data_IF_482034354122
#
_entry.id   IF_482034354122
#
_cell.length_a   1.000
_cell.length_b   1.000
_cell.length_c   1.000
_cell.angle_alpha   90.00
_cell.angle_beta   90.00
_cell.angle_gamma   90.00
#
_symmetry.space_group_name_H-M   'P 1'
#
loop_
_entity.id
_entity.type
_entity.pdbx_description
1 polymer ?
#
# COMPACT_ATOMS: atom_id res chain seq x y z
N UNK A 1 32.50 38.45 21.34
CA UNK A 1 33.02 36.68 21.67
C UNK A 1 31.66 36.17 21.92
N UNK A 2 30.79 35.68 21.00
CA UNK A 2 29.49 35.62 21.40
C UNK A 2 29.71 33.72 21.38
N UNK A 3 29.51 33.17 22.45
CA UNK A 3 29.51 31.59 21.91
C UNK A 3 28.12 30.86 22.11
N UNK A 4 27.48 30.20 20.76
CA UNK A 4 26.21 29.98 20.55
C UNK A 4 26.63 28.47 21.33
N UNK A 5 25.78 28.26 22.35
CA UNK A 5 25.19 26.80 22.65
C UNK A 5 24.35 25.87 21.37
N UNK A 6 25.24 25.08 20.91
CA UNK A 6 24.47 24.19 19.72
C UNK A 6 23.29 23.18 20.93
N UNK A 7 22.24 23.84 20.20
CA UNK A 7 21.11 22.94 20.66
C UNK A 7 21.23 21.63 20.14
N UNK A 8 21.92 20.35 20.79
CA UNK A 8 21.85 19.22 20.47
C UNK A 8 20.40 18.61 20.53
N UNK A 9 19.32 18.74 19.20
CA UNK A 9 17.98 18.14 19.19
C UNK A 9 18.77 16.06 19.76
N UNK A 10 18.20 15.81 21.11
CA UNK A 10 18.35 14.89 20.83
C UNK A 10 17.12 13.62 20.47
N UNK A 11 17.69 13.36 19.14
CA UNK A 11 17.02 12.53 18.22
C UNK A 11 16.92 10.94 19.40
N UNK A 12 15.50 10.85 20.09
CA UNK A 12 14.96 9.76 20.92
C UNK A 12 14.93 8.68 19.19
N UNK A 13 15.75 7.48 18.97
CA UNK A 13 15.45 6.69 18.45
C UNK A 13 14.36 6.15 18.29
N UNK A 14 13.21 6.30 16.97
CA UNK A 14 11.90 5.86 16.66
C UNK A 14 12.07 4.90 16.95
N UNK A 15 11.01 4.06 18.10
CA UNK A 15 10.72 2.27 17.90
C UNK A 15 10.02 1.57 16.68
N UNK A 16 10.46 0.64 15.85
CA UNK A 16 10.03 0.31 14.98
C UNK A 16 8.45 -0.35 15.37
N UNK A 17 7.38 -0.30 14.19
CA UNK A 17 6.55 -0.75 14.48
C UNK A 17 6.51 -2.44 14.84
N UNK A 18 5.61 -3.26 15.52
CA UNK A 18 5.94 -4.70 15.89
C UNK A 18 5.00 -5.32 14.70
N UNK A 19 5.66 -5.97 14.18
CA UNK A 19 5.21 -7.10 12.98
C UNK A 19 4.67 -8.26 13.57
N UNK A 20 2.98 -8.29 13.26
CA UNK A 20 2.44 -9.29 13.95
C UNK A 20 2.76 -10.57 13.70
N UNK A 21 2.68 -12.24 13.59
CA UNK A 21 2.45 -13.22 12.77
C UNK A 21 1.60 -13.49 11.35
N UNK A 22 1.81 -13.88 10.69
CA UNK A 22 1.25 -13.65 9.12
C UNK A 22 1.25 -14.97 8.73
N UNK A 23 -0.14 -15.53 7.92
CA UNK A 23 0.00 -16.40 7.09
C UNK A 23 -0.29 -16.12 5.70
N UNK A 24 -0.66 -17.17 4.42
CA UNK A 24 -0.60 -16.24 3.34
C UNK A 24 -2.47 -15.78 3.22
N UNK A 25 -3.32 -16.43 4.26
CA UNK A 25 -4.64 -15.62 4.90
C UNK A 25 -4.87 -14.55 5.83
N UNK A 26 -3.93 -14.03 6.18
CA UNK A 26 -3.05 -13.55 7.10
C UNK A 26 -2.22 -12.45 6.44
N UNK A 27 -1.61 -11.36 5.87
CA UNK A 27 -1.13 -10.72 5.63
C UNK A 27 -0.52 -9.29 5.56
N UNK A 28 0.23 -8.56 5.10
CA UNK A 28 0.46 -7.47 5.54
C UNK A 28 0.11 -6.21 4.43
N UNK A 29 -0.84 -6.05 4.48
CA UNK A 29 -1.48 -4.77 3.75
C UNK A 29 -1.44 -3.10 3.17
N UNK A 30 -1.86 -2.81 2.70
CA UNK A 30 -1.99 -0.83 2.38
C UNK A 30 -0.51 -0.38 2.09
N UNK A 31 -0.62 0.79 2.86
CA UNK A 31 0.55 1.69 3.14
C UNK A 31 1.85 0.92 3.57
N UNK A 32 1.78 -0.25 4.55
CA UNK A 32 2.90 -1.33 5.19
C UNK A 32 3.48 -1.48 3.49
N UNK A 33 2.67 -2.19 2.75
CA UNK A 33 2.68 -2.87 1.60
C UNK A 33 3.41 -2.42 0.55
N UNK A 34 2.53 -0.97 0.02
CA UNK A 34 3.25 0.17 -0.80
C UNK A 34 4.29 0.32 -0.12
N UNK A 35 4.95 0.26 1.09
CA UNK A 35 6.23 0.59 1.34
C UNK A 35 7.27 -0.57 1.17
N UNK A 36 7.32 -1.56 0.98
CA UNK A 36 8.11 -2.75 0.26
C UNK A 36 8.04 -2.92 -1.45
N UNK A 37 9.43 -2.77 -1.81
CA UNK A 37 9.47 -3.34 -3.29
C UNK A 37 8.62 -4.54 -3.42
N UNK A 38 7.58 -4.90 -4.42
CA UNK A 38 7.18 -5.94 -4.88
C UNK A 38 7.96 -7.12 -5.62
N UNK A 39 7.30 -7.70 -5.66
CA UNK A 39 7.93 -8.99 -6.59
C UNK A 39 7.91 -8.94 -8.03
N UNK A 40 7.20 -7.85 -8.58
CA UNK A 40 6.78 -7.22 -9.84
C UNK A 40 7.45 -6.42 -10.62
N UNK A 41 8.22 -6.17 -9.13
CA UNK A 41 9.91 -4.59 -9.75
C UNK A 41 8.48 -3.03 -9.50
N UNK A 42 7.94 -3.30 -8.56
CA UNK A 42 6.83 -1.38 -8.54
C UNK A 42 7.87 -0.91 -7.40
N UNK A 43 7.84 0.30 -7.58
CA UNK A 43 8.80 1.51 -6.73
C UNK A 43 7.46 1.28 -5.41
N UNK A 44 6.49 1.38 -5.41
CA UNK A 44 5.37 1.53 -4.18
C UNK A 44 5.09 3.06 -3.84
N UNK A 45 4.92 3.25 -2.99
CA UNK A 45 4.66 4.60 -2.34
C UNK A 45 6.41 4.69 -1.70
N UNK A 46 6.93 5.56 -2.03
CA UNK A 46 8.64 6.18 -2.14
C UNK A 46 8.18 7.31 -0.85
N UNK A 47 7.09 7.96 -0.83
CA UNK A 47 7.00 9.32 -0.27
C UNK A 47 7.06 9.15 1.37
N UNK A 48 6.94 8.01 1.76
CA UNK A 48 6.85 7.87 3.67
C UNK A 48 7.48 6.76 4.13
N UNK A 49 8.71 6.52 3.83
CA UNK A 49 9.81 5.23 4.52
C UNK A 49 9.40 5.53 6.03
N UNK A 50 8.55 6.29 6.68
CA UNK A 50 8.95 6.64 8.13
C UNK A 50 7.26 5.29 8.37
N UNK A 51 6.67 4.44 7.64
CA UNK A 51 5.76 4.09 7.95
C UNK A 51 5.94 3.13 9.08
N UNK A 52 6.97 2.70 8.98
CA UNK A 52 7.34 1.26 9.88
C UNK A 52 7.94 2.24 11.34
N UNK A 53 7.75 3.63 11.63
CA UNK A 53 8.40 4.03 12.93
C UNK A 53 6.88 4.12 13.78
N UNK A 54 6.96 4.01 14.64
CA UNK A 54 6.42 4.36 15.84
C UNK A 54 6.21 6.19 15.94
N UNK A 55 4.75 6.78 15.88
CA UNK A 55 4.51 7.57 16.24
C UNK A 55 4.39 8.17 17.45
N UNK A 56 5.32 9.09 18.42
CA UNK A 56 5.45 9.25 20.03
C UNK A 56 3.34 9.38 20.27
N UNK A 57 3.07 9.77 19.39
CA UNK A 57 1.20 10.18 19.99
C UNK A 57 0.66 9.09 20.12
N UNK A 58 0.91 8.20 18.83
CA UNK A 58 -0.16 7.05 18.60
C UNK A 58 0.67 5.90 18.11
N UNK A 59 0.48 5.06 19.21
CA UNK A 59 1.35 3.24 18.76
C UNK A 59 0.28 2.64 17.15
N UNK A 60 0.98 3.01 15.89
CA UNK A 60 0.87 2.56 14.73
C UNK A 60 0.66 0.91 14.86
N UNK A 61 -0.18 0.37 13.91
CA UNK A 61 -0.46 -1.18 13.48
C UNK A 61 -0.24 -1.12 12.50
N UNK A 62 0.42 -2.56 11.90
CA UNK A 62 0.63 -2.79 10.95
C UNK A 62 -0.78 -3.08 10.27
N UNK A 63 -1.03 -2.53 8.97
CA UNK A 63 -2.38 -2.74 8.45
C UNK A 63 -2.20 -4.62 7.77
N UNK A 64 -3.63 -5.43 8.30
CA UNK A 64 -3.52 -6.24 7.93
C UNK A 64 -4.78 -7.33 6.85
N UNK A 65 -4.37 -7.72 5.83
CA UNK A 65 -5.70 -8.62 5.33
C UNK A 65 -6.02 -9.93 5.77
N UNK A 66 -7.13 -10.11 5.59
CA UNK A 66 -7.56 -11.07 5.89
C UNK A 66 -8.46 -10.86 7.54
N UNK A 67 -8.15 -9.90 7.75
CA UNK A 67 -8.60 -9.31 8.99
C UNK A 67 -10.66 -8.93 9.08
N UNK A 68 -10.92 -8.90 10.25
CA UNK A 68 -12.37 -8.27 10.22
C UNK A 68 -12.34 -7.07 9.16
N UNK A 69 -11.54 -6.02 9.56
CA UNK A 69 -11.68 -4.76 8.69
C UNK A 69 -11.85 -5.09 7.17
N UNK A 70 -10.61 -6.06 6.84
CA UNK A 70 -10.09 -6.11 5.54
C UNK A 70 -10.31 -7.19 4.97
N UNK A 71 -10.83 -8.45 4.29
CA UNK A 71 -11.21 -9.63 3.46
C UNK A 71 -11.62 -9.50 2.49
N UNK A 72 -10.63 -9.46 1.62
CA UNK A 72 -10.89 -9.41 0.23
C UNK A 72 -10.32 -10.90 -0.55
N UNK A 73 -9.62 -11.99 0.51
CA UNK A 73 -9.88 -13.22 -0.06
C UNK A 73 -10.85 -14.02 -0.70
N UNK A 74 -12.53 -13.85 -0.19
CA UNK A 74 -13.13 -14.19 -0.97
C UNK A 74 -13.31 -13.99 -2.41
N UNK A 75 -12.29 -12.52 -3.16
CA UNK A 75 -12.42 -11.90 -4.68
C UNK A 75 -11.17 -12.73 -4.82
N UNK A 76 -10.38 -12.40 -4.21
CA UNK A 76 -9.07 -12.87 -4.91
C UNK A 76 -8.28 -13.91 -4.39
N UNK A 77 -8.61 -14.37 -3.21
CA UNK A 77 -7.92 -15.48 -3.22
C UNK A 77 -6.54 -15.48 -2.81
N UNK A 78 -5.49 -15.83 -2.76
CA UNK A 78 -4.20 -15.86 -2.82
C UNK A 78 -3.50 -15.10 -3.86
N UNK A 79 -4.28 -14.31 -4.55
CA UNK A 79 -3.63 -13.43 -5.55
C UNK A 79 -3.30 -12.34 -5.33
N UNK A 80 -1.45 -11.86 -5.63
CA UNK A 80 -0.82 -10.83 -5.09
C UNK A 80 -0.43 -11.05 -3.72
N UNK A 81 -0.12 -12.07 -3.09
CA UNK A 81 0.31 -12.55 -1.75
C UNK A 81 1.59 -12.99 -1.39
N UNK A 82 2.82 -12.74 -1.68
CA UNK A 82 3.74 -13.28 -1.25
C UNK A 82 4.60 -13.03 -0.45
N UNK A 83 5.71 -14.25 -0.24
CA UNK A 83 6.52 -14.18 0.84
C UNK A 83 7.58 -13.43 0.83
N UNK A 84 8.06 -12.35 2.03
CA UNK A 84 8.60 -11.04 1.63
C UNK A 84 9.55 -10.76 3.26
N UNK A 85 9.63 -12.16 3.66
CA UNK A 85 10.70 -11.67 4.76
C UNK A 85 11.97 -11.05 4.37
N UNK A 86 12.48 -11.50 3.27
CA UNK A 86 13.59 -10.97 2.87
C UNK A 86 13.83 -9.57 2.52
N UNK A 87 12.71 -9.10 2.07
CA UNK A 87 12.60 -7.53 1.24
C UNK A 87 12.75 -6.79 3.02
N UNK A 88 11.54 -7.15 3.64
CA UNK A 88 11.65 -6.57 5.10
C UNK A 88 12.98 -6.34 6.21
N UNK A 89 13.61 -7.66 5.48
CA UNK A 89 15.23 -7.59 6.06
C UNK A 89 15.99 -6.59 5.32
N UNK A 90 15.84 -7.00 4.08
CA UNK A 90 16.89 -5.90 3.74
C UNK A 90 16.63 -4.31 3.79
N UNK A 91 15.29 -3.57 4.14
CA UNK A 91 15.09 -2.44 4.54
C UNK A 91 15.74 -2.43 6.10
N UNK A 92 16.33 -3.43 6.32
CA UNK A 92 16.65 -2.86 8.40
C UNK A 92 15.58 -3.62 9.31
N UNK A 93 14.58 -4.43 9.09
CA UNK A 93 12.99 -4.17 10.02
C UNK A 93 13.40 -5.53 10.67
N UNK A 94 13.14 -5.21 12.04
CA UNK A 94 13.18 -6.16 12.85
C UNK A 94 12.41 -7.41 12.95
N UNK A 95 12.49 -8.52 12.50
CA UNK A 95 10.70 -9.50 12.39
C UNK A 95 11.01 -10.01 13.34
N UNK A 96 9.71 -10.62 13.56
CA UNK A 96 9.34 -12.44 14.59
C UNK A 96 11.18 -13.08 14.23
N UNK A 97 11.58 -13.89 15.07
CA UNK A 97 12.56 -14.51 15.07
C UNK A 97 12.49 -16.16 14.23
N UNK A 98 10.87 -16.58 14.18
CA UNK A 98 11.24 -17.52 13.14
C UNK A 98 9.85 -17.62 11.97
N UNK A 99 9.67 -18.05 11.27
CA UNK A 99 8.95 -18.00 10.21
C UNK A 99 8.39 -16.96 9.31
N UNK A 100 7.57 -17.58 8.57
CA UNK A 100 7.67 -16.47 6.99
C UNK A 100 6.70 -15.46 7.36
N UNK A 101 7.21 -14.08 6.57
CA UNK A 101 6.05 -13.01 6.60
C UNK A 101 5.55 -13.30 5.19
N UNK A 102 4.44 -12.58 5.07
CA UNK A 102 3.40 -12.73 4.01
C UNK A 102 2.99 -11.41 4.10
N UNK A 103 3.13 -10.89 2.74
CA UNK A 103 2.52 -9.53 2.15
C UNK A 103 1.87 -9.10 1.27
N UNK A 104 0.86 -8.25 0.75
CA UNK A 104 0.44 -8.26 -0.51
C UNK A 104 1.49 -7.05 -1.30
N UNK A 105 1.46 -7.67 -2.44
CA UNK A 105 1.78 -7.17 -3.91
C UNK A 105 1.55 -5.50 -3.67
N UNK A 106 1.71 -4.53 -4.69
CA UNK A 106 1.03 -3.38 -4.56
C UNK A 106 -0.14 -3.05 -5.10
N UNK A 107 -0.57 -4.22 -6.18
CA UNK A 107 -1.96 -3.92 -6.54
C UNK A 107 -2.93 -4.68 -5.69
N UNK A 108 -2.53 -5.71 -5.00
CA UNK A 108 -3.64 -6.38 -3.89
C UNK A 108 -3.27 -5.06 -2.52
N UNK A 109 -2.75 -4.21 -2.81
CA UNK A 109 -2.59 -3.35 -1.56
C UNK A 109 -3.37 -2.10 -1.87
N UNK A 110 -3.54 -1.96 -2.91
CA UNK A 110 -4.56 -0.60 -3.20
C UNK A 110 -6.04 -1.33 -3.33
N UNK A 111 -6.02 -2.67 -3.60
CA UNK A 111 -6.99 -2.99 -3.75
C UNK A 111 -7.93 -3.34 -2.14
N UNK A 112 -7.08 -3.89 -1.15
CA UNK A 112 -7.26 -3.69 -0.01
C UNK A 112 -7.64 -2.46 0.52
N UNK A 113 -6.96 -1.36 0.41
CA UNK A 113 -7.30 0.16 0.73
C UNK A 113 -8.64 0.38 0.48
N UNK A 114 -8.91 0.36 -0.79
CA UNK A 114 -10.20 0.30 -2.03
C UNK A 114 -11.21 -0.31 -0.63
N UNK A 115 -11.08 -1.67 -0.82
CA UNK A 115 -12.10 -2.63 0.08
C UNK A 115 -12.50 -1.94 1.35
N UNK A 116 -11.38 -1.30 2.18
CA UNK A 116 -11.41 -0.77 3.52
C UNK A 116 -12.20 0.34 3.36
N UNK A 117 -11.77 1.26 2.41
CA UNK A 117 -12.74 2.71 2.09
C UNK A 117 -14.12 2.74 1.83
N UNK A 118 -14.43 1.60 1.09
CA UNK A 118 -15.56 1.65 0.42
C UNK A 118 -16.63 1.15 1.43
N UNK A 119 -16.39 -0.53 2.68
CA UNK A 119 -16.67 -0.56 3.36
C UNK A 119 -16.83 0.11 4.43
N UNK A 120 -15.89 0.99 5.13
CA UNK A 120 -16.16 1.94 6.32
C UNK A 120 -17.07 2.95 5.95
N UNK A 121 -16.59 3.66 4.80
CA UNK A 121 -17.63 5.31 4.63
C UNK A 121 -17.70 5.16 3.29
N UNK A 122 -17.83 4.24 2.55
CA UNK A 122 -18.85 4.11 1.69
C UNK A 122 -18.18 5.33 0.79
N UNK A 123 -17.10 5.60 0.31
CA UNK A 123 -16.73 6.13 -0.37
C UNK A 123 -15.02 5.70 -0.41
N UNK A 124 -14.38 6.56 -1.45
CA UNK A 124 -13.16 6.47 -1.79
C UNK A 124 -12.14 7.58 -0.97
N UNK A 125 -11.24 7.59 -0.61
CA UNK A 125 -10.42 7.98 0.15
C UNK A 125 -9.08 7.95 -0.11
N UNK A 126 -8.30 9.22 0.09
CA UNK A 126 -6.80 9.00 -0.47
C UNK A 126 -6.12 8.37 -1.10
N UNK A 127 -6.90 7.71 -2.20
CA UNK A 127 -6.66 6.66 -3.35
C UNK A 127 -6.65 7.43 -4.52
N UNK A 128 -6.92 8.40 -5.00
CA UNK A 128 -6.92 9.28 -5.95
C UNK A 128 -5.16 9.51 -6.73
N UNK A 129 -4.90 9.33 -7.69
CA UNK A 129 -3.49 8.78 -9.00
C UNK A 129 -2.73 7.32 -8.05
N UNK A 130 -3.36 6.66 -7.22
CA UNK A 130 -3.07 5.04 -7.08
C UNK A 130 -2.33 4.71 -8.14
N UNK A 131 -3.25 4.64 -9.34
CA UNK A 131 -2.57 3.40 -10.44
C UNK A 131 -1.29 4.32 -11.35
N UNK A 132 -0.87 5.63 -10.92
CA UNK A 132 0.44 6.39 -11.49
C UNK A 132 1.09 6.76 -10.38
N UNK A 133 0.59 6.79 -9.10
CA UNK A 133 1.80 7.58 -8.14
C UNK A 133 2.46 6.30 -7.29
N UNK A 134 2.05 4.84 -7.65
CA UNK A 134 2.08 3.75 -6.31
C UNK A 134 2.67 2.71 -7.95
N UNK A 135 2.45 3.08 -8.57
CA UNK A 135 2.69 1.97 -9.99
C UNK A 135 3.53 2.73 -11.27
N UNK A 136 4.53 1.88 -11.34
CA UNK A 136 5.23 2.81 -12.59
C UNK A 136 5.37 2.60 -13.88
N UNK A 137 4.53 1.73 -14.43
CA UNK A 137 4.08 0.92 -15.91
C UNK A 137 2.24 1.08 -15.80
N UNK A 138 2.50 1.64 -17.04
CA UNK A 138 0.72 2.08 -17.58
C UNK A 138 0.50 0.51 -17.56
N UNK A 139 0.52 -0.76 -17.58
CA UNK A 139 0.00 -1.47 -17.55
C UNK A 139 -0.28 -2.41 -16.68
N UNK A 140 0.83 -1.81 -15.42
CA UNK A 140 0.07 -2.04 -14.05
C UNK A 140 -0.66 -1.45 -13.74
N UNK A 141 -1.03 -0.19 -14.13
CA UNK A 141 -2.25 0.63 -13.64
C UNK A 141 -3.19 -0.19 -14.45
N UNK A 142 -2.96 -0.20 -15.83
CA UNK A 142 -4.86 -0.91 -16.10
C UNK A 142 -4.63 -2.07 -15.99
N UNK A 143 -3.89 -3.22 -15.07
CA UNK A 143 -4.38 -4.40 -14.54
C UNK A 143 -4.95 -3.87 -13.36
N UNK A 144 -4.15 -2.86 -12.60
CA UNK A 144 -5.39 -2.47 -11.15
C UNK A 144 -6.59 -2.35 -11.40
N UNK A 145 -6.83 -1.65 -12.31
CA UNK A 145 -8.65 -0.88 -12.96
C UNK A 145 -9.27 -2.30 -13.05
N UNK A 146 -8.70 -3.60 -14.02
CA UNK A 146 -9.22 -5.01 -14.31
C UNK A 146 -9.79 -5.59 -13.27
N UNK A 147 -8.50 -5.53 -11.85
CA UNK A 147 -9.31 -6.19 -10.84
C UNK A 147 -9.98 -5.56 -10.34
N UNK A 148 -10.12 -3.73 -10.07
CA UNK A 148 -10.53 -3.27 -8.93
C UNK A 148 -12.10 -3.44 -9.91
N UNK A 149 -12.50 -3.79 -10.83
CA UNK A 149 -13.77 -4.15 -11.64
C UNK A 149 -14.76 -5.31 -10.97
N UNK A 150 -13.73 -6.27 -10.13
CA UNK A 150 -14.26 -7.27 -9.45
C UNK A 150 -14.71 -7.09 -8.34
N UNK A 151 -14.36 -6.04 -7.58
CA UNK A 151 -14.82 -5.81 -6.30
C UNK A 151 -16.20 -4.85 -6.45
N UNK A 152 -16.90 -4.30 -7.47
CA UNK A 152 -18.01 -3.69 -7.65
C UNK A 152 -18.91 -4.49 -7.06
N UNK A 153 -19.51 -5.93 -7.36
CA UNK A 153 -20.59 -6.53 -6.91
C UNK A 153 -20.59 -6.58 -5.69
N UNK A 154 -19.47 -6.50 -4.68
CA UNK A 154 -19.54 -6.83 -2.99
C UNK A 154 -19.85 -5.51 -2.25
N UNK A 155 -20.52 -4.47 -3.38
CA UNK A 155 -20.84 -2.90 -2.52
C UNK A 155 -22.26 -3.23 -2.56
N UNK A 156 -22.95 -2.60 -1.97
CA UNK A 156 -24.20 -1.29 -1.98
C UNK A 156 -24.24 -0.53 -3.10
N UNK A 157 -25.17 -0.59 -3.97
CA UNK A 157 -24.84 0.82 -4.98
C UNK A 157 -24.52 2.23 -4.69
N UNK A 158 -24.61 2.79 -3.77
CA UNK A 158 -23.98 4.03 -3.50
C UNK A 158 -22.50 3.83 -3.68
N UNK A 159 -21.87 3.01 -2.90
CA UNK A 159 -20.44 2.83 -2.95
C UNK A 159 -19.89 1.95 -4.10
N UNK A 160 -20.68 1.15 -5.07
CA UNK A 160 -20.57 0.72 -6.30
C UNK A 160 -19.98 2.04 -7.40
N UNK A 161 -20.91 3.07 -7.15
CA UNK A 161 -21.01 4.41 -8.25
C UNK A 161 -19.71 4.83 -7.76
N UNK A 162 -19.43 5.33 -6.14
CA UNK A 162 -17.72 5.84 -5.87
C UNK A 162 -16.30 5.02 -6.33
N UNK A 163 -16.95 3.88 -6.37
CA UNK A 163 -15.61 2.89 -6.89
C UNK A 163 -15.53 3.32 -8.46
N UNK A 164 -16.91 2.91 -9.30
CA UNK A 164 -17.22 3.78 -10.57
C UNK A 164 -16.23 4.54 -10.89
N UNK A 165 -16.41 6.30 -10.16
CA UNK A 165 -16.14 7.31 -10.51
C UNK A 165 -14.99 7.46 -10.21
N UNK A 166 -14.10 6.68 -8.99
CA UNK A 166 -12.78 6.18 -9.41
C UNK A 166 -12.38 5.93 -10.04
N UNK A 167 -12.27 4.65 -10.46
CA UNK A 167 -11.76 3.89 -12.02
C UNK A 167 -12.00 4.60 -12.83
N UNK A 168 -12.86 5.82 -13.51
CA UNK A 168 -12.88 6.81 -14.37
C UNK A 168 -11.48 8.12 -14.46
N UNK A 169 -11.50 7.92 -13.33
CA UNK A 169 -10.69 9.17 -13.19
C UNK A 169 -9.48 8.29 -12.95
N UNK A 170 -8.94 7.05 -12.72
CA UNK A 170 -7.83 6.39 -12.29
C UNK A 170 -7.42 6.63 -14.54
N UNK A 171 -8.71 5.71 -14.57
CA UNK A 171 -9.05 6.00 -16.04
C UNK A 171 -7.81 6.85 -17.20
N UNK A 172 -8.78 7.83 -17.06
CA UNK A 172 -8.37 9.06 -17.35
C UNK A 172 -6.89 9.55 -16.84
N UNK A 173 -6.05 8.94 -16.15
CA UNK A 173 -4.95 9.99 -15.81
C UNK A 173 -4.20 9.25 -16.46
N UNK A 174 -3.92 7.54 -16.27
CA UNK A 174 -3.60 6.70 -16.97
C UNK A 174 -3.26 6.83 -18.33
N UNK A 175 -4.60 7.56 -19.14
CA UNK A 175 -4.56 7.91 -21.30
C UNK A 175 -3.52 9.01 -21.27
N UNK A 176 -3.64 10.33 -19.81
CA UNK A 176 -3.10 11.27 -19.75
C UNK A 176 -1.63 11.21 -19.76
N UNK A 177 -1.38 9.83 -19.28
CA UNK A 177 0.72 9.60 -18.82
C UNK A 177 1.23 8.54 -20.32
N UNK A 178 -0.12 7.81 -20.60
CA UNK A 178 0.63 7.62 -22.06
C UNK A 178 0.25 7.64 -23.70
N UNK A 179 -0.18 9.16 -23.59
CA UNK A 179 0.37 10.60 -24.16
C UNK A 179 0.86 10.98 -23.86
N UNK A 180 1.89 11.43 -23.05
CA UNK A 180 2.93 12.10 -23.32
C UNK A 180 4.53 11.22 -23.94
N UNK A 181 4.77 12.36 -24.46
CA UNK A 181 6.20 11.66 -25.55
C UNK A 181 7.50 11.25 -24.10
N UNK A 182 7.90 9.46 -24.36
CA UNK A 182 8.57 9.09 -23.74
C UNK A 182 9.73 10.24 -23.92
N UNK A 183 10.26 10.66 -23.17
CA UNK A 183 11.71 11.35 -23.15
C UNK A 183 12.89 10.36 -23.25
N UNK A 184 13.89 9.90 -24.21
CA UNK A 184 14.21 9.29 -24.39
C UNK A 184 15.32 9.26 -23.42
N UNK A 185 15.81 8.09 -22.75
CA UNK A 185 16.71 7.82 -21.81
C UNK A 185 18.14 8.63 -22.36
N UNK A 186 18.82 9.29 -21.64
CA UNK A 186 20.32 9.68 -22.25
C UNK A 186 21.13 8.38 -21.69
#
# INVERSE_FOLDING_TARGET
MLSFRAVSFSSVPSRQVEIPPTTPERYITGIYALNVQAPEGTSGDWHDVFHWQESRDRPRQVTLGGSTEIDTSPIYGSYGIYQGRQRLESMGLVLPQTGEVYLANHTRAILDLLYRSLTRWGRVLNLTGASTDWLDAYDQGVFLLEQAVRLVPHFPHTAQDELRRWMDGEQQRLEELGEQPRCPQL
#
